data_IF_487302266664
#
_entry.id   IF_487302266664
#
_cell.length_a   1.000
_cell.length_b   1.000
_cell.length_c   1.000
_cell.angle_alpha   90.00
_cell.angle_beta   90.00
_cell.angle_gamma   90.00
#
_symmetry.space_group_name_H-M   'P 1'
#
loop_
_entity.id
_entity.type
_entity.pdbx_description
1 polymer ?
#
# COMPACT_ATOMS: atom_id res chain seq x y z
N UNK A 1 -0.83 23.73 23.79
CA UNK A 1 -2.12 23.08 23.79
C UNK A 1 -3.08 23.86 23.86
N UNK A 2 -3.90 24.56 23.18
CA UNK A 2 -5.33 25.07 23.11
C UNK A 2 -5.92 24.38 24.35
N UNK A 3 -6.27 22.57 23.91
CA UNK A 3 -7.21 22.11 24.30
C UNK A 3 -7.46 21.75 25.58
N UNK A 4 -5.90 21.31 26.35
CA UNK A 4 -5.44 21.70 27.85
C UNK A 4 -5.59 23.02 28.40
N UNK A 5 -5.87 24.19 27.84
CA UNK A 5 -6.21 25.20 28.54
C UNK A 5 -7.52 25.38 28.48
N UNK A 6 -8.44 24.96 27.75
CA UNK A 6 -9.68 25.36 27.63
C UNK A 6 -10.64 24.32 28.46
N UNK A 7 -10.09 23.19 28.50
CA UNK A 7 -10.53 22.25 29.52
C UNK A 7 -10.24 22.91 31.02
N UNK A 8 -9.03 23.01 31.34
CA UNK A 8 -9.12 23.62 32.77
C UNK A 8 -9.88 24.94 33.14
N UNK A 9 -9.95 25.73 31.69
CA UNK A 9 -11.04 26.82 32.03
C UNK A 9 -12.10 26.55 31.95
N UNK A 10 -13.11 25.31 31.57
CA UNK A 10 -14.18 24.56 31.76
C UNK A 10 -14.40 24.44 32.64
N UNK A 11 -13.46 23.43 33.67
CA UNK A 11 -13.21 22.75 34.71
C UNK A 11 -13.25 23.70 35.83
N UNK A 12 -12.55 24.84 36.05
CA UNK A 12 -12.43 26.08 37.07
C UNK A 12 -13.27 27.12 36.94
N UNK A 13 -14.56 26.98 35.95
CA UNK A 13 -15.95 27.34 35.74
C UNK A 13 -17.02 26.88 36.53
N UNK A 14 -16.70 25.60 37.10
CA UNK A 14 -17.55 24.66 37.05
C UNK A 14 -18.43 23.88 36.10
N UNK A 15 -18.15 24.24 35.30
CA UNK A 15 -18.83 23.41 33.36
C UNK A 15 -17.69 22.37 33.57
N UNK A 16 -18.83 21.13 33.56
CA UNK A 16 -18.21 19.94 33.45
C UNK A 16 -18.09 19.99 31.72
N UNK A 17 -16.87 19.52 31.34
CA UNK A 17 -16.78 19.65 29.79
C UNK A 17 -17.54 18.45 29.08
N UNK A 18 -18.91 18.44 29.42
CA UNK A 18 -19.82 17.38 28.84
C UNK A 18 -19.40 16.57 27.03
N UNK A 19 -19.53 18.03 26.16
CA UNK A 19 -19.38 18.37 25.13
C UNK A 19 -18.11 17.79 24.36
N UNK A 20 -17.17 17.66 25.18
CA UNK A 20 -15.63 17.10 24.92
C UNK A 20 -15.37 15.75 24.29
N UNK A 21 -15.95 15.06 24.98
CA UNK A 21 -16.09 13.63 25.19
C UNK A 21 -17.15 12.99 23.76
N UNK A 22 -18.02 13.63 23.17
CA UNK A 22 -18.72 13.55 21.86
C UNK A 22 -18.00 14.06 20.78
N UNK A 23 -17.45 15.32 20.98
CA UNK A 23 -16.69 15.52 20.13
C UNK A 23 -15.49 15.22 19.38
N UNK A 24 -14.77 14.31 20.67
CA UNK A 24 -13.64 13.42 20.38
C UNK A 24 -14.02 11.61 19.37
N UNK A 25 -15.62 11.62 19.97
CA UNK A 25 -15.83 10.83 19.61
C UNK A 25 -16.16 10.52 17.78
N UNK A 26 -17.11 11.97 17.62
CA UNK A 26 -17.41 12.39 16.24
C UNK A 26 -15.97 12.48 15.41
N UNK A 27 -15.07 12.88 16.20
CA UNK A 27 -13.90 13.20 15.11
C UNK A 27 -12.92 11.81 14.63
N UNK A 28 -13.26 10.71 15.74
CA UNK A 28 -12.83 9.84 15.75
C UNK A 28 -13.53 8.66 14.50
N UNK A 29 -15.13 8.82 14.78
CA UNK A 29 -16.02 8.58 14.15
C UNK A 29 -15.94 8.97 12.47
N UNK A 30 -15.62 10.19 12.18
CA UNK A 30 -15.14 10.82 11.14
C UNK A 30 -14.34 10.59 10.23
N UNK A 31 -12.81 10.23 11.03
CA UNK A 31 -11.75 9.82 10.32
C UNK A 31 -11.96 8.36 10.07
N UNK A 32 -12.39 7.04 10.44
CA UNK A 32 -12.56 5.66 10.49
C UNK A 32 -13.47 5.99 8.98
N UNK A 33 -14.56 6.72 9.08
CA UNK A 33 -15.47 6.91 7.49
C UNK A 33 -14.49 7.04 6.42
N UNK A 34 -13.59 8.26 6.93
CA UNK A 34 -12.80 8.97 5.59
C UNK A 34 -11.80 8.37 4.98
N UNK A 35 -10.62 7.21 6.33
CA UNK A 35 -9.73 6.43 5.88
C UNK A 35 -10.23 4.90 5.49
N UNK A 36 -11.43 4.58 5.98
CA UNK A 36 -12.32 3.05 5.24
C UNK A 36 -12.48 2.73 4.27
N UNK A 37 -12.43 1.19 3.76
CA UNK A 37 -11.62 0.68 2.97
C UNK A 37 -12.79 0.41 2.04
N UNK A 38 -14.12 1.33 2.14
CA UNK A 38 -14.98 1.47 1.56
C UNK A 38 -14.84 2.05 -0.26
N UNK A 39 -13.88 2.43 -0.75
CA UNK A 39 -13.49 2.93 -2.00
C UNK A 39 -12.54 1.54 -2.77
N UNK A 40 -12.40 0.55 -1.96
CA UNK A 40 -11.97 -0.85 -3.00
C UNK A 40 -13.04 -1.19 -3.48
N UNK A 41 -13.02 -0.38 -4.72
CA UNK A 41 -13.24 -0.79 -6.17
C UNK A 41 -13.55 -2.26 -6.53
N UNK A 42 -14.39 -3.02 -6.63
CA UNK A 42 -14.24 -4.07 -6.56
C UNK A 42 -13.95 -4.44 -7.74
N UNK A 43 -12.69 -4.88 -8.46
CA UNK A 43 -12.51 -5.18 -9.61
C UNK A 43 -12.97 -6.37 -10.15
N UNK A 44 -13.74 -6.17 -10.65
CA UNK A 44 -14.67 -7.34 -12.01
C UNK A 44 -13.03 -7.99 -12.06
N UNK A 45 -13.30 -9.80 -11.53
CA UNK A 45 -11.96 -10.23 -11.48
C UNK A 45 -12.08 -10.69 -13.21
N UNK A 46 -11.13 -10.20 -13.53
CA UNK A 46 -10.74 -10.25 -15.33
C UNK A 46 -9.27 -11.45 -15.00
N UNK A 47 -9.71 -12.96 -15.27
CA UNK A 47 -8.24 -13.48 -14.38
C UNK A 47 -7.28 -12.89 -15.24
N UNK A 48 -6.40 -12.12 -14.78
CA UNK A 48 -5.06 -11.25 -14.82
C UNK A 48 -4.22 -12.74 -15.50
N UNK A 49 -3.83 -12.59 -16.64
CA UNK A 49 -3.27 -13.74 -17.20
C UNK A 49 -1.85 -13.76 -16.47
N UNK A 50 -0.66 -15.48 -16.39
CA UNK A 50 0.50 -15.35 -16.11
C UNK A 50 1.13 -14.28 -16.69
N UNK A 51 0.99 -14.41 -18.29
CA UNK A 51 1.82 -13.41 -19.00
C UNK A 51 1.80 -11.77 -18.83
N UNK A 52 0.11 -11.33 -18.20
CA UNK A 52 -0.05 -9.91 -18.11
C UNK A 52 0.58 -10.01 -16.26
N UNK A 53 1.31 -10.67 -15.50
CA UNK A 53 1.10 -10.64 -14.58
C UNK A 53 3.07 -10.34 -14.42
N UNK A 54 3.84 -11.35 -15.42
CA UNK A 54 4.96 -10.87 -15.65
C UNK A 54 5.26 -9.79 -16.75
N UNK A 55 4.97 -9.42 -17.07
CA UNK A 55 5.04 -8.16 -17.92
C UNK A 55 5.26 -7.15 -17.20
N UNK A 56 4.19 -6.75 -15.92
CA UNK A 56 4.40 -5.87 -15.52
C UNK A 56 5.24 -5.90 -14.87
N UNK A 57 5.82 -6.96 -13.86
CA UNK A 57 6.80 -7.28 -13.34
C UNK A 57 8.09 -6.70 -14.02
N UNK A 58 8.12 -7.84 -15.02
CA UNK A 58 9.62 -7.12 -15.99
C UNK A 58 9.69 -5.77 -16.20
N UNK A 59 8.79 -5.11 -16.59
CA UNK A 59 8.54 -3.25 -16.60
C UNK A 59 8.83 -2.72 -15.52
N UNK A 60 8.77 -3.22 -14.27
CA UNK A 60 8.08 -2.00 -13.26
C UNK A 60 9.36 -2.81 -11.79
N UNK A 61 9.78 -4.17 -11.93
CA UNK A 61 10.58 -4.41 -11.05
C UNK A 61 11.85 -5.34 -10.85
N UNK A 62 12.27 -5.66 -12.81
CA UNK A 62 13.49 -6.72 -12.90
C UNK A 62 14.58 -5.69 -12.79
N UNK A 63 14.24 -4.46 -12.95
CA UNK A 63 15.30 -3.50 -13.45
C UNK A 63 16.79 -3.62 -11.98
N UNK A 64 15.50 -3.45 -10.96
CA UNK A 64 16.62 -4.26 -9.75
C UNK A 64 16.91 -5.50 -9.29
N UNK A 65 15.43 -6.11 -9.67
CA UNK A 65 15.40 -7.50 -8.66
C UNK A 65 15.82 -8.76 -10.07
N UNK A 66 16.34 -8.41 -10.90
CA UNK A 66 16.93 -9.23 -11.88
C UNK A 66 18.11 -10.21 -11.45
N UNK A 67 18.43 -11.27 -12.13
CA UNK A 67 19.55 -12.36 -11.63
C UNK A 67 20.81 -10.98 -11.71
N UNK A 68 20.74 -10.13 -12.82
CA UNK A 68 21.51 -9.66 -13.26
C UNK A 68 20.97 -7.83 -13.39
N UNK A 69 20.90 -7.35 -12.32
CA UNK A 69 19.83 -5.96 -12.12
C UNK A 69 21.05 -5.15 -13.36
N UNK A 70 20.28 -4.15 -13.33
CA UNK A 70 20.67 -3.15 -14.57
C UNK A 70 20.60 -1.93 -14.32
N UNK A 71 19.70 -1.49 -13.13
CA UNK A 71 19.61 0.01 -12.47
C UNK A 71 21.22 0.03 -12.06
N UNK A 72 21.22 1.30 -12.00
CA UNK A 72 22.76 1.92 -11.11
C UNK A 72 22.75 1.48 -9.73
N UNK A 73 23.58 1.47 -8.94
CA UNK A 73 24.01 0.81 -7.96
C UNK A 73 22.77 -0.03 -6.96
N UNK A 74 22.68 -1.05 -8.25
CA UNK A 74 22.35 -2.40 -7.58
C UNK A 74 23.44 -3.42 -8.58
N UNK A 75 24.34 -4.18 -8.05
CA UNK A 75 25.28 -5.34 -8.30
C UNK A 75 24.62 -7.01 -8.35
N UNK A 76 23.83 -6.58 -7.42
CA UNK A 76 22.69 -8.24 -7.30
C UNK A 76 21.19 -7.68 -6.56
N UNK A 77 20.83 -8.42 -6.78
CA UNK A 77 18.65 -8.37 -6.63
C UNK A 77 19.09 -8.14 -5.10
N UNK A 78 18.14 -7.02 -4.39
CA UNK A 78 17.91 -7.10 -3.34
C UNK A 78 17.23 -7.53 -2.61
N UNK A 79 18.38 -7.99 -1.34
CA UNK A 79 17.32 -9.70 -0.52
C UNK A 79 17.59 -10.61 -1.30
N UNK A 80 18.06 -10.53 -1.93
CA UNK A 80 18.24 -11.93 -3.03
C UNK A 80 16.91 -12.28 -3.65
N UNK A 81 15.89 -11.11 -3.72
CA UNK A 81 14.69 -11.56 -4.43
C UNK A 81 14.82 -11.54 -6.36
N UNK A 82 14.65 -12.20 -6.36
CA UNK A 82 14.32 -11.83 -7.98
C UNK A 82 13.11 -12.12 -8.65
N UNK A 83 12.56 -11.55 -9.82
CA UNK A 83 11.17 -11.65 -10.15
C UNK A 83 11.45 -11.18 -12.00
N UNK A 84 11.64 -12.24 -12.74
CA UNK A 84 11.82 -12.91 -13.65
C UNK A 84 10.81 -13.65 -14.66
N UNK A 85 10.52 -14.73 -13.88
CA UNK A 85 9.50 -15.29 -14.25
C UNK A 85 8.32 -15.65 -13.19
N UNK A 86 7.26 -16.17 -13.75
CA UNK A 86 6.04 -16.70 -13.15
C UNK A 86 6.28 -17.27 -11.50
N UNK A 87 7.35 -18.34 -12.25
CA UNK A 87 7.84 -19.26 -11.02
C UNK A 87 8.18 -18.27 -9.75
N UNK A 88 9.14 -17.77 -9.93
CA UNK A 88 9.50 -16.58 -9.16
C UNK A 88 8.53 -15.56 -8.61
N UNK A 89 7.41 -14.76 -9.03
CA UNK A 89 6.50 -14.30 -8.96
C UNK A 89 6.08 -14.81 -8.01
N UNK A 90 5.75 -15.96 -8.04
CA UNK A 90 4.64 -16.98 -7.08
C UNK A 90 5.28 -17.46 -5.58
N UNK A 91 6.62 -17.40 -6.08
CA UNK A 91 7.60 -17.54 -4.71
C UNK A 91 7.59 -16.65 -3.47
N UNK A 92 7.26 -15.10 -4.51
CA UNK A 92 7.69 -13.82 -3.72
C UNK A 92 6.20 -13.45 -3.22
N UNK A 93 5.02 -13.84 -3.59
CA UNK A 93 3.79 -13.51 -4.10
C UNK A 93 3.27 -12.48 -2.79
N UNK A 94 3.58 -13.06 -1.50
CA UNK A 94 3.24 -12.34 -0.16
C UNK A 94 3.92 -11.23 -0.41
N UNK A 95 5.24 -11.15 -0.47
CA UNK A 95 6.29 -9.92 -0.56
C UNK A 95 5.79 -8.78 -1.72
N UNK A 96 5.76 -9.40 -2.93
CA UNK A 96 5.30 -8.10 -3.93
C UNK A 96 3.62 -7.75 -3.56
N UNK A 97 2.92 -8.62 -2.84
CA UNK A 97 1.86 -7.59 -2.63
C UNK A 97 1.78 -6.62 -1.14
N UNK A 98 2.87 -7.15 -0.64
CA UNK A 98 3.18 -6.30 0.53
C UNK A 98 3.71 -4.91 -0.10
N UNK A 99 4.72 -5.16 -1.06
CA UNK A 99 5.68 -3.61 -1.07
C UNK A 99 5.07 -2.91 -2.51
N UNK A 100 4.80 -3.72 -3.42
CA UNK A 100 4.39 -3.16 -4.37
C UNK A 100 2.65 -2.97 -4.43
N UNK A 101 2.12 -3.39 -3.75
CA UNK A 101 0.49 -3.26 -3.88
C UNK A 101 -0.18 -2.85 -2.61
N UNK A 102 -0.06 -3.10 -1.37
CA UNK A 102 -0.20 -2.94 -0.24
C UNK A 102 0.12 -1.29 0.59
N UNK A 103 1.55 -1.02 0.08
CA UNK A 103 2.58 -0.43 0.47
C UNK A 103 2.58 0.74 -0.19
N UNK A 104 3.05 -0.05 -1.61
CA UNK A 104 3.34 1.32 -2.80
C UNK A 104 4.96 1.80 -2.81
N UNK A 105 5.51 1.26 -2.00
CA UNK A 105 7.15 1.78 -1.99
C UNK A 105 7.76 1.13 -2.71
N UNK A 106 7.53 -0.08 -2.92
CA UNK A 106 8.14 -0.73 -4.66
C UNK A 106 7.03 0.21 -5.94
N UNK A 107 7.71 0.10 -7.12
CA UNK A 107 9.34 0.65 -7.32
C UNK A 107 9.52 1.99 -6.23
N UNK A 108 10.66 1.55 -6.12
CA UNK A 108 11.48 2.63 -5.17
C UNK A 108 11.09 4.24 -5.57
N UNK A 109 10.58 5.21 -5.00
CA UNK A 109 10.30 6.57 -5.60
C UNK A 109 9.20 6.64 -6.62
N UNK A 110 8.33 5.20 -7.02
CA UNK A 110 8.03 5.29 -8.49
C UNK A 110 8.87 5.25 -9.76
N UNK A 111 10.61 5.05 -9.43
CA UNK A 111 10.88 5.37 -10.70
C UNK A 111 11.10 4.52 -11.86
N UNK A 112 10.27 3.46 -11.80
CA UNK A 112 9.76 3.08 -13.12
C UNK A 112 8.22 3.29 -14.26
N UNK A 113 7.98 4.70 -13.03
CA UNK A 113 6.58 4.52 -13.48
C UNK A 113 5.44 3.87 -13.42
N UNK A 114 5.49 3.17 -12.46
CA UNK A 114 4.41 2.05 -12.06
C UNK A 114 3.01 2.74 -11.72
N UNK A 115 1.76 1.94 -12.48
CA UNK A 115 0.27 2.83 -12.67
C UNK A 115 -0.26 2.18 -11.78
N UNK A 116 -1.39 3.36 -11.01
CA UNK A 116 -2.82 2.58 -10.33
C UNK A 116 -3.41 1.26 -10.76
N UNK A 117 -3.34 1.02 -12.11
CA UNK A 117 -4.01 -0.23 -13.11
C UNK A 117 -3.71 -0.98 -13.12
N UNK A 118 -2.11 -1.07 -13.17
CA UNK A 118 -0.94 -2.06 -13.23
C UNK A 118 -0.51 -2.39 -11.65
N UNK A 119 -0.52 -1.73 -10.86
CA UNK A 119 -1.11 -2.08 -8.80
C UNK A 119 -2.19 -3.10 -9.14
N UNK A 120 -3.53 -2.86 -9.35
CA UNK A 120 -4.43 -3.45 -9.27
C UNK A 120 -4.47 -4.57 -9.81
N UNK A 121 -4.34 -4.48 -11.18
CA UNK A 121 -3.61 -5.61 -11.92
C UNK A 121 -3.00 -6.72 -11.22
N UNK A 122 -2.11 -6.42 -10.91
CA UNK A 122 -1.12 -7.39 -10.31
C UNK A 122 -1.36 -7.50 -8.89
N UNK A 123 -2.08 -7.04 -8.10
CA UNK A 123 -2.69 -7.14 -6.89
C UNK A 123 -4.15 -8.25 -6.85
N UNK A 124 -4.57 -7.92 -7.99
CA UNK A 124 -5.67 -9.09 -8.25
C UNK A 124 -5.49 -10.19 -8.70
N UNK A 125 -4.06 -10.42 -9.47
CA UNK A 125 -2.99 -11.83 -9.79
C UNK A 125 -2.74 -12.25 -8.46
N UNK A 126 -1.78 -11.67 -7.74
CA UNK A 126 -1.07 -12.01 -6.67
C UNK A 126 -2.30 -12.29 -5.35
N UNK A 127 -3.58 -12.10 -5.27
CA UNK A 127 -4.70 -12.68 -4.40
C UNK A 127 -5.09 -13.82 -4.94
N UNK A 128 -4.90 -14.68 -6.68
CA UNK A 128 -5.14 -15.28 -6.86
C UNK A 128 -4.06 -16.70 -6.41
N UNK A 129 -2.97 -16.56 -5.34
CA UNK A 129 -1.69 -17.14 -5.88
C UNK A 129 -0.88 -17.27 -4.32
N UNK A 130 -1.62 -16.47 -3.14
CA UNK A 130 -1.25 -16.26 -2.34
C UNK A 130 -1.51 -17.20 -1.39
#
# INVERSE_FOLDING_TARGET
GIVVKHYFNLRHRGKPPIWLLPSAALATIAVVIFSGPWMRKTTVTQMVSDNRAISIVQRRCASCHATMPTQPGFSAPPKGVVLETVAHLKQYASQVQAQAVNSHIMPLANLTGMTQDERDQLGGWLEQHL
#
